data_IF_812210332926
#
_entry.id   IF_812210332926
#
_cell.length_a   1.000
_cell.length_b   1.000
_cell.length_c   1.000
_cell.angle_alpha   90.00
_cell.angle_beta   90.00
_cell.angle_gamma   90.00
#
_symmetry.space_group_name_H-M   'P 1'
#
loop_
_entity.id
_entity.type
_entity.pdbx_description
1 polymer ?
#
# COMPACT_ATOMS: atom_id res chain seq x y z
N UNK A 1 25.65 -74.02 -12.62
CA UNK A 1 26.57 -72.84 -13.08
C UNK A 1 27.10 -72.52 -11.40
N UNK A 2 28.29 -73.00 -11.24
CA UNK A 2 29.73 -72.36 -10.20
C UNK A 2 29.42 -71.34 -9.98
N UNK A 3 29.29 -70.83 -8.65
CA UNK A 3 30.54 -70.19 -7.89
C UNK A 3 31.03 -68.43 -8.16
N UNK A 4 31.26 -67.83 -6.72
CA UNK A 4 31.84 -68.11 -5.67
C UNK A 4 31.34 -66.80 -4.55
N UNK A 5 31.47 -67.31 -3.53
CA UNK A 5 31.32 -66.96 -2.13
C UNK A 5 32.10 -65.86 -1.56
N UNK A 6 32.10 -65.29 -0.15
CA UNK A 6 32.09 -64.03 0.31
C UNK A 6 33.65 -64.01 1.26
N UNK A 7 33.94 -62.74 1.70
CA UNK A 7 35.25 -62.62 2.85
C UNK A 7 34.37 -61.61 3.46
N UNK A 8 33.74 -61.44 4.14
CA UNK A 8 34.24 -60.92 6.22
C UNK A 8 35.22 -60.10 6.34
N UNK A 9 34.65 -59.63 7.83
CA UNK A 9 34.41 -60.32 8.44
C UNK A 9 33.89 -58.35 9.49
N UNK A 10 32.57 -59.12 10.83
CA UNK A 10 32.27 -58.88 11.81
C UNK A 10 33.51 -58.45 12.80
N UNK A 11 32.98 -58.72 14.21
CA UNK A 11 32.87 -57.63 14.88
C UNK A 11 33.19 -56.93 16.65
N UNK A 12 32.95 -56.32 17.35
CA UNK A 12 32.83 -56.38 19.01
C UNK A 12 34.02 -55.44 19.50
N UNK A 13 33.68 -54.82 20.65
CA UNK A 13 32.91 -55.17 21.71
C UNK A 13 33.17 -53.83 22.76
N UNK A 14 32.20 -53.13 23.87
CA UNK A 14 32.08 -53.12 24.86
C UNK A 14 33.92 -52.60 25.68
N UNK A 15 33.37 -51.40 26.32
CA UNK A 15 33.09 -50.58 27.65
C UNK A 15 34.87 -50.64 28.44
N UNK A 16 34.68 -49.71 29.51
CA UNK A 16 35.16 -49.26 30.90
C UNK A 16 36.19 -48.66 31.47
N UNK A 17 35.87 -47.46 31.90
CA UNK A 17 36.32 -47.05 33.11
C UNK A 17 37.63 -46.22 33.38
N UNK A 18 37.36 -44.96 33.83
CA UNK A 18 38.19 -44.05 35.32
C UNK A 18 39.32 -43.55 35.14
N UNK A 19 39.89 -42.83 35.06
CA UNK A 19 39.68 -41.62 36.62
C UNK A 19 41.35 -40.72 35.89
N UNK A 20 40.54 -39.37 36.30
CA UNK A 20 41.60 -38.36 37.03
C UNK A 20 42.41 -37.48 36.59
N UNK A 21 43.09 -36.53 36.97
CA UNK A 21 42.85 -34.82 37.53
C UNK A 21 44.10 -34.04 37.14
N UNK A 22 43.16 -32.38 37.42
CA UNK A 22 43.98 -31.45 37.76
C UNK A 22 43.33 -31.00 38.21
N UNK A 23 42.81 -30.07 39.61
CA UNK A 23 42.17 -29.48 39.77
C UNK A 23 43.31 -28.21 39.78
N UNK A 24 42.41 -27.18 40.01
CA UNK A 24 42.80 -25.67 40.20
C UNK A 24 41.54 -25.40 41.13
N UNK A 25 41.42 -25.08 42.42
CA UNK A 25 39.86 -25.00 42.91
C UNK A 25 40.05 -23.56 43.45
N UNK A 26 38.81 -23.11 43.89
CA UNK A 26 38.58 -21.68 44.91
C UNK A 26 38.06 -20.49 43.84
N UNK A 27 36.71 -20.12 44.34
CA UNK A 27 35.88 -20.16 44.79
C UNK A 27 34.19 -19.45 44.47
N UNK A 28 33.18 -19.89 44.85
CA UNK A 28 31.91 -19.15 44.49
C UNK A 28 31.95 -18.69 45.92
N UNK A 29 30.92 -17.34 45.63
CA UNK A 29 30.27 -16.62 46.44
C UNK A 29 28.76 -16.83 45.92
N UNK A 30 27.08 -16.66 46.36
CA UNK A 30 26.55 -16.82 45.65
C UNK A 30 25.82 -15.14 46.19
N UNK A 31 25.64 -14.32 44.71
CA UNK A 31 24.85 -13.43 45.48
C UNK A 31 24.64 -12.43 43.70
N UNK A 32 23.04 -12.43 43.63
CA UNK A 32 22.34 -11.31 42.62
C UNK A 32 23.00 -10.16 42.08
N UNK A 33 23.27 -10.33 40.63
CA UNK A 33 22.71 -9.67 40.10
C UNK A 33 22.75 -9.71 38.60
N UNK A 34 20.91 -10.08 38.22
CA UNK A 34 21.09 -9.62 36.51
C UNK A 34 21.76 -8.45 35.74
N UNK A 35 22.64 -7.77 35.47
CA UNK A 35 22.84 -7.25 34.81
C UNK A 35 22.10 -7.01 33.15
N UNK A 36 20.88 -6.65 33.40
CA UNK A 36 20.36 -5.94 32.24
C UNK A 36 21.02 -5.45 31.16
N UNK A 37 21.84 -5.56 30.28
CA UNK A 37 22.64 -5.06 29.44
C UNK A 37 21.24 -3.98 29.27
N UNK A 38 21.48 -3.15 28.77
CA UNK A 38 20.36 -1.94 28.22
C UNK A 38 21.17 -1.99 26.55
N UNK A 39 19.75 -2.74 26.13
CA UNK A 39 19.94 -2.86 24.70
C UNK A 39 19.75 -1.51 24.05
N UNK A 40 20.79 -0.45 23.67
CA UNK A 40 20.55 0.52 22.69
C UNK A 40 19.49 0.04 21.73
N UNK A 41 18.34 0.77 21.82
CA UNK A 41 17.22 0.68 20.54
C UNK A 41 17.29 1.54 19.65
N UNK A 42 18.82 1.05 18.93
CA UNK A 42 18.66 1.19 17.76
C UNK A 42 19.37 0.50 16.12
N UNK A 43 19.67 -0.42 17.15
CA UNK A 43 20.35 -1.86 15.96
C UNK A 43 19.70 -2.72 15.54
N UNK A 44 18.47 -3.15 16.75
CA UNK A 44 17.50 -4.17 16.57
C UNK A 44 16.79 -4.07 15.12
N UNK A 45 16.53 -3.16 14.12
CA UNK A 45 16.06 -2.95 12.79
C UNK A 45 17.03 -3.11 11.54
N UNK A 46 18.38 -3.77 11.99
CA UNK A 46 19.09 -4.13 11.00
C UNK A 46 19.60 -5.96 11.03
N UNK A 47 18.63 -6.66 11.43
CA UNK A 47 19.25 -7.49 11.37
C UNK A 47 17.65 -8.73 11.29
N UNK A 48 16.29 -8.49 11.36
CA UNK A 48 14.99 -8.84 11.33
C UNK A 48 15.02 -9.44 10.14
N UNK A 49 14.28 -10.71 9.62
CA UNK A 49 14.25 -11.26 8.38
C UNK A 49 13.05 -10.13 7.39
N UNK A 50 12.19 -9.08 8.37
CA UNK A 50 11.38 -8.56 7.72
C UNK A 50 12.01 -7.47 7.21
N UNK A 51 13.11 -6.78 7.45
CA UNK A 51 13.79 -5.62 7.19
C UNK A 51 14.51 -5.61 6.48
N UNK A 52 14.91 -7.47 5.88
CA UNK A 52 16.42 -7.61 4.46
C UNK A 52 14.79 -7.66 3.50
N UNK A 53 13.31 -7.73 3.73
CA UNK A 53 12.88 -7.96 2.36
C UNK A 53 12.01 -6.71 2.00
N UNK A 54 11.73 -5.87 3.46
CA UNK A 54 11.35 -4.24 3.18
C UNK A 54 12.18 -3.57 2.00
N UNK A 55 11.36 -3.15 0.91
CA UNK A 55 11.91 -2.80 -0.01
C UNK A 55 11.33 -1.54 -0.93
N UNK A 56 11.47 -0.10 -1.64
CA UNK A 56 10.92 1.10 -1.79
C UNK A 56 10.02 1.44 -1.32
N UNK A 57 8.40 1.08 -2.11
CA UNK A 57 7.39 2.18 -1.45
C UNK A 57 6.79 0.96 -0.22
N UNK A 58 6.88 -0.22 -0.32
CA UNK A 58 6.75 -1.01 0.88
C UNK A 58 7.50 -0.65 2.08
N UNK A 59 8.48 -0.49 1.95
CA UNK A 59 9.28 0.08 3.27
C UNK A 59 8.94 1.39 3.58
N UNK A 60 8.49 2.64 2.56
CA UNK A 60 7.82 3.90 2.51
C UNK A 60 6.51 3.45 3.64
N UNK A 61 5.65 3.07 2.91
CA UNK A 61 4.38 2.23 3.61
C UNK A 61 4.64 1.38 5.22
N UNK A 62 5.42 0.83 5.33
CA UNK A 62 5.74 0.18 6.33
C UNK A 62 5.81 1.28 7.62
N UNK A 63 7.00 2.43 7.19
CA UNK A 63 7.20 3.22 8.40
C UNK A 63 6.04 4.33 8.56
N UNK A 64 4.98 4.30 7.55
CA UNK A 64 4.13 5.10 7.88
C UNK A 64 2.94 4.48 9.22
N UNK A 65 3.12 2.87 8.75
CA UNK A 65 1.93 2.39 9.69
C UNK A 65 1.98 2.79 11.19
N UNK A 66 1.22 2.45 11.91
CA UNK A 66 1.44 2.64 13.71
C UNK A 66 1.96 1.80 14.07
N UNK A 67 2.81 2.10 15.33
CA UNK A 67 4.03 1.09 16.00
C UNK A 67 3.33 0.22 16.18
N UNK A 68 2.17 -0.52 16.75
CA UNK A 68 2.11 -1.52 17.11
C UNK A 68 1.36 -2.39 15.73
N UNK A 69 0.95 -1.94 15.06
CA UNK A 69 0.80 -2.68 13.54
C UNK A 69 2.03 -2.94 12.96
N UNK A 70 3.36 -2.67 13.25
CA UNK A 70 4.58 -2.56 12.82
C UNK A 70 5.01 -4.06 13.72
N UNK A 71 5.00 -3.74 14.94
CA UNK A 71 4.97 -4.90 16.17
C UNK A 71 4.45 -6.05 15.04
N UNK A 72 3.66 -6.13 15.22
CA UNK A 72 2.28 -7.19 14.65
C UNK A 72 3.01 -7.81 13.65
N UNK A 73 3.39 -7.28 12.44
CA UNK A 73 4.08 -7.76 11.59
C UNK A 73 5.27 -8.14 11.52
N UNK A 74 6.05 -7.68 12.67
CA UNK A 74 7.66 -8.24 12.89
C UNK A 74 7.51 -9.42 13.55
N UNK A 75 6.48 -9.74 14.47
CA UNK A 75 6.08 -10.94 15.23
C UNK A 75 5.55 -11.79 14.35
N UNK A 76 4.92 -11.86 13.44
CA UNK A 76 4.41 -12.56 12.65
C UNK A 76 5.68 -13.32 11.56
N UNK A 77 6.34 -12.59 11.33
CA UNK A 77 7.44 -13.01 10.67
C UNK A 77 8.48 -13.58 11.55
N UNK A 78 8.96 -13.34 12.72
CA UNK A 78 9.59 -13.94 13.67
C UNK A 78 9.09 -15.02 14.21
N UNK A 79 7.83 -15.38 13.82
CA UNK A 79 7.12 -16.34 14.90
C UNK A 79 6.99 -17.81 12.92
N UNK A 80 7.53 -17.12 11.89
CA UNK A 80 7.19 -17.95 10.76
C UNK A 80 6.10 -18.16 9.97
N UNK A 81 4.97 -17.52 10.55
CA UNK A 81 3.87 -17.36 10.11
C UNK A 81 3.82 -16.74 8.84
N UNK A 82 4.43 -15.88 8.23
CA UNK A 82 4.46 -15.27 7.31
C UNK A 82 5.84 -15.00 6.77
N UNK A 83 6.57 -15.21 5.64
CA UNK A 83 7.86 -14.25 5.10
C UNK A 83 7.89 -12.87 5.68
N UNK A 84 9.17 -12.40 5.19
CA UNK A 84 9.28 -10.85 4.94
C UNK A 84 8.83 -10.27 3.40
N UNK A 85 8.67 -11.98 2.75
CA UNK A 85 8.68 -11.29 1.15
C UNK A 85 6.82 -10.91 1.22
N UNK A 86 6.37 -12.05 1.83
CA UNK A 86 4.80 -11.61 2.22
C UNK A 86 4.44 -10.48 2.85
N UNK A 87 5.11 -9.99 3.34
CA UNK A 87 4.57 -8.50 4.10
C UNK A 87 4.97 -7.59 3.20
N UNK A 88 6.26 -7.61 2.25
CA UNK A 88 6.64 -6.83 1.18
C UNK A 88 5.04 -7.03 0.22
N UNK A 89 5.42 -7.97 -0.46
CA UNK A 89 4.23 -7.95 -1.09
C UNK A 89 2.64 -7.45 -0.88
N UNK A 90 2.48 -7.95 0.28
CA UNK A 90 1.16 -7.76 1.10
C UNK A 90 0.78 -6.19 0.90
N UNK A 91 1.70 -5.64 1.36
CA UNK A 91 2.02 -3.76 1.35
C UNK A 91 2.29 -2.98 -0.10
N UNK A 92 2.82 -3.56 -0.95
CA UNK A 92 2.91 -3.41 -2.08
C UNK A 92 1.24 -3.04 -2.48
N UNK A 93 0.73 -4.29 -2.70
CA UNK A 93 -0.80 -4.64 -3.00
C UNK A 93 -1.92 -3.69 -2.14
N UNK A 94 -1.79 -3.68 -1.20
CA UNK A 94 -2.36 -2.49 -0.58
C UNK A 94 -2.24 -1.00 -1.44
N UNK A 95 -1.09 -0.64 -1.22
CA UNK A 95 -0.83 0.51 -1.41
C UNK A 95 -0.94 0.54 -3.56
N UNK A 96 -1.01 -0.28 -3.92
CA UNK A 96 -1.90 -0.29 -5.51
C UNK A 96 -3.36 -0.11 -5.42
N UNK A 97 -3.60 -0.48 -4.49
CA UNK A 97 -5.30 -1.08 -4.60
C UNK A 97 -5.87 0.47 -4.32
N UNK A 98 -5.08 1.26 -3.12
CA UNK A 98 -5.54 2.29 -2.66
C UNK A 98 -4.64 3.81 -3.87
N UNK A 99 -3.84 3.29 -4.52
CA UNK A 99 -3.48 4.15 -5.56
C UNK A 99 -4.67 4.21 -6.38
N UNK A 100 -5.46 2.70 -6.78
CA UNK A 100 -6.30 2.75 -8.23
C UNK A 100 -7.70 3.42 -7.73
N UNK A 101 -7.87 3.31 -6.13
CA UNK A 101 -9.20 4.28 -5.39
C UNK A 101 -9.02 5.52 -5.26
N UNK A 102 -8.18 5.69 -5.34
CA UNK A 102 -7.56 7.28 -5.29
C UNK A 102 -7.80 8.08 -6.64
N UNK A 103 -6.98 7.37 -7.40
CA UNK A 103 -7.61 8.03 -9.02
C UNK A 103 -8.70 7.77 -9.41
N UNK A 104 -9.61 6.76 -9.52
CA UNK A 104 -10.90 6.58 -9.78
C UNK A 104 -11.49 7.58 -8.81
N UNK A 105 -11.53 7.57 -7.62
CA UNK A 105 -12.29 8.85 -6.99
C UNK A 105 -11.75 10.52 -6.92
N UNK A 106 -10.57 10.33 -7.36
CA UNK A 106 -10.42 11.81 -7.97
C UNK A 106 -10.54 12.34 -9.21
N UNK A 107 -11.09 11.14 -10.10
CA UNK A 107 -11.66 11.40 -11.51
C UNK A 107 -12.89 11.67 -11.38
N UNK A 108 -13.39 11.04 -10.60
CA UNK A 108 -15.12 11.64 -10.11
C UNK A 108 -15.27 12.83 -9.40
N UNK A 109 -14.17 13.35 -8.89
CA UNK A 109 -14.25 14.29 -8.11
C UNK A 109 -13.79 15.52 -8.62
N UNK A 110 -12.92 15.38 -10.01
CA UNK A 110 -12.56 16.33 -10.81
C UNK A 110 -13.86 16.74 -11.90
N UNK A 111 -14.20 15.70 -11.84
CA UNK A 111 -14.95 15.63 -13.27
C UNK A 111 -16.61 16.13 -12.44
N UNK A 112 -17.02 15.75 -11.16
CA UNK A 112 -18.07 16.43 -10.52
C UNK A 112 -18.05 18.34 -10.15
N UNK A 113 -16.77 18.75 -9.82
CA UNK A 113 -16.53 19.68 -9.21
C UNK A 113 -16.22 20.62 -10.85
N UNK A 114 -16.02 19.99 -11.93
CA UNK A 114 -15.47 20.68 -13.04
C UNK A 114 -17.22 20.57 -14.20
N UNK A 115 -17.84 20.18 -13.68
CA UNK A 115 -19.10 20.29 -14.89
C UNK A 115 -19.66 21.02 -15.78
N UNK A 116 -19.12 22.07 -15.93
CA UNK A 116 -18.81 23.45 -16.83
C UNK A 116 -17.68 23.29 -17.46
N UNK A 117 -16.64 22.81 -17.28
CA UNK A 117 -15.75 22.44 -18.01
C UNK A 117 -15.98 21.69 -19.09
N UNK A 118 -16.95 20.72 -18.80
CA UNK A 118 -17.54 19.42 -19.44
C UNK A 118 -18.49 19.82 -20.24
N UNK A 119 -19.54 20.37 -19.75
CA UNK A 119 -20.64 20.92 -21.06
C UNK A 119 -20.00 22.03 -21.95
N UNK A 120 -18.32 22.68 -21.83
CA UNK A 120 -17.80 23.67 -22.45
C UNK A 120 -17.06 22.78 -23.20
N UNK A 121 -16.88 21.60 -23.54
CA UNK A 121 -15.13 20.96 -23.54
C UNK A 121 -14.72 21.37 -24.89
N UNK A 122 -15.49 21.75 -26.40
CA UNK A 122 -15.00 22.50 -27.07
C UNK A 122 -14.42 23.62 -27.09
N UNK A 123 -14.32 24.35 -26.17
CA UNK A 123 -13.85 26.08 -25.46
C UNK A 123 -12.85 26.20 -24.38
N UNK A 124 -12.21 24.61 -24.01
CA UNK A 124 -11.90 24.79 -22.09
C UNK A 124 -10.55 24.96 -22.90
N UNK A 125 -9.54 26.32 -22.21
CA UNK A 125 -8.29 26.57 -22.62
C UNK A 125 -7.65 25.39 -21.83
N UNK A 126 -5.88 25.45 -22.21
CA UNK A 126 -5.17 24.33 -21.12
C UNK A 126 -4.97 24.96 -20.15
N UNK A 127 -5.15 26.12 -19.78
CA UNK A 127 -4.85 27.45 -18.39
C UNK A 127 -6.24 26.77 -17.75
N UNK A 128 -7.39 26.80 -18.22
CA UNK A 128 -8.82 26.48 -17.68
C UNK A 128 -8.17 24.89 -17.13
N UNK A 129 -8.10 24.18 -17.55
CA UNK A 129 -7.61 22.72 -17.02
C UNK A 129 -6.83 22.42 -16.49
N UNK A 130 -5.81 22.94 -16.23
CA UNK A 130 -4.52 23.01 -15.33
C UNK A 130 -4.92 23.61 -13.98
N UNK A 131 -6.35 25.04 -14.05
CA UNK A 131 -6.43 25.58 -13.16
C UNK A 131 -7.64 24.02 -12.39
N UNK A 132 -8.07 23.66 -13.06
CA UNK A 132 -9.19 23.03 -12.39
C UNK A 132 -8.50 21.37 -11.94
N UNK A 133 -7.43 21.17 -12.95
CA UNK A 133 -6.47 19.89 -11.83
C UNK A 133 -6.06 20.76 -10.43
N UNK A 134 -5.46 21.55 -10.66
CA UNK A 134 -4.68 22.05 -9.42
C UNK A 134 -5.68 22.48 -7.86
N UNK A 135 -6.74 23.06 -8.49
CA UNK A 135 -8.00 22.84 -7.53
C UNK A 135 -8.67 21.49 -6.89
N UNK A 136 -8.72 20.99 -8.07
CA UNK A 136 -8.91 19.36 -7.37
C UNK A 136 -8.07 19.00 -6.35
N UNK A 137 -6.61 18.85 -6.95
CA UNK A 137 -5.76 18.37 -6.07
C UNK A 137 -5.40 19.25 -5.05
N UNK A 138 -5.47 20.25 -4.77
CA UNK A 138 -5.43 21.06 -3.50
C UNK A 138 -6.73 20.78 -2.50
N UNK A 139 -7.69 20.03 -3.12
CA UNK A 139 -9.23 19.84 -1.83
C UNK A 139 -8.73 18.30 -1.16
N UNK A 140 -8.23 17.39 -2.56
CA UNK A 140 -8.02 16.56 -2.25
C UNK A 140 -7.09 16.23 -1.01
N UNK A 141 -5.41 16.98 -1.34
CA UNK A 141 -4.83 16.95 -0.23
C UNK A 141 -5.14 17.59 0.91
N UNK A 142 -6.29 18.65 0.90
CA UNK A 142 -7.14 18.94 2.28
C UNK A 142 -7.79 18.47 3.16
N UNK A 143 -8.52 17.61 2.11
CA UNK A 143 -9.14 16.53 2.68
C UNK A 143 -8.62 14.84 3.55
N UNK A 144 -7.71 15.21 3.01
CA UNK A 144 -6.94 13.56 3.10
C UNK A 144 -5.58 14.17 4.42
N UNK A 145 -5.55 15.49 4.40
CA UNK A 145 -5.09 15.84 5.75
C UNK A 145 -5.60 15.73 7.29
N UNK A 146 -7.54 16.75 6.69
CA UNK A 146 -7.80 16.52 7.80
C UNK A 146 -8.41 15.27 7.91
N UNK A 147 -8.45 14.44 7.40
CA UNK A 147 -8.26 12.56 7.84
C UNK A 147 -7.47 12.27 8.46
N UNK A 148 -5.84 12.93 8.48
CA UNK A 148 -4.83 12.20 9.51
C UNK A 148 -5.17 13.70 10.90
N UNK A 149 -5.86 14.04 10.35
CA UNK A 149 -6.18 14.82 11.80
C UNK A 149 -6.92 14.46 12.84
N UNK A 150 -7.89 13.62 12.52
CA UNK A 150 -9.29 12.99 13.00
C UNK A 150 -8.60 11.72 13.77
N UNK A 151 -7.78 11.08 12.65
CA UNK A 151 -7.11 9.72 12.96
C UNK A 151 -6.17 10.15 14.49
N UNK A 152 -5.50 11.22 14.47
CA UNK A 152 -4.83 11.56 15.37
C UNK A 152 -5.22 11.73 16.75
N UNK A 153 -6.12 12.48 16.67
CA UNK A 153 -7.47 12.82 17.19
C UNK A 153 -8.01 11.31 18.17
N UNK A 154 -8.05 10.06 17.68
CA UNK A 154 -8.99 9.36 18.01
C UNK A 154 -10.22 9.05 17.15
N UNK A 155 -10.78 9.97 16.06
CA UNK A 155 -11.81 10.28 15.76
C UNK A 155 -12.20 9.67 14.63
N UNK A 156 -11.29 8.46 13.79
CA UNK A 156 -11.84 7.93 13.08
C UNK A 156 -13.24 7.45 12.25
N UNK A 157 -13.90 7.11 13.78
CA UNK A 157 -15.75 6.86 13.51
C UNK A 157 -16.26 8.41 13.56
N UNK A 158 -15.97 9.16 13.84
CA UNK A 158 -17.13 10.77 13.85
C UNK A 158 -17.58 10.83 12.48
N UNK A 159 -19.35 11.23 12.61
CA UNK A 159 -19.33 11.70 11.41
C UNK A 159 -18.52 13.05 10.37
N UNK A 160 -17.85 13.95 11.11
CA UNK A 160 -16.73 14.59 10.14
C UNK A 160 -15.55 13.76 9.03
N UNK A 161 -15.48 12.33 10.12
CA UNK A 161 -14.27 11.13 9.54
C UNK A 161 -15.27 10.98 8.12
N UNK A 162 -16.48 10.19 8.50
CA UNK A 162 -17.49 9.91 7.31
C UNK A 162 -17.65 11.17 5.90
N UNK A 163 -17.74 12.12 6.28
CA UNK A 163 -18.34 13.09 5.53
C UNK A 163 -17.12 13.38 4.42
N UNK A 164 -16.02 13.39 5.47
CA UNK A 164 -14.41 13.43 4.34
C UNK A 164 -14.02 12.36 3.75
N UNK A 165 -14.37 11.70 4.28
CA UNK A 165 -14.34 10.05 2.97
C UNK A 165 -15.31 10.11 1.98
N UNK A 166 -16.56 10.48 2.09
CA UNK A 166 -17.96 10.75 1.31
C UNK A 166 -17.40 11.63 0.62
N UNK A 167 -16.76 12.50 0.30
CA UNK A 167 -15.75 14.32 -0.43
C UNK A 167 -14.98 13.33 -1.16
N UNK A 168 -14.04 12.96 -0.25
CA UNK A 168 -12.77 11.79 -1.49
C UNK A 168 -13.23 10.80 -1.93
N UNK A 169 -14.81 10.08 -2.02
CA UNK A 169 -15.01 9.49 -3.16
C UNK A 169 -15.65 10.48 -4.25
N UNK A 170 -15.18 11.26 -4.18
CA UNK A 170 -16.37 12.07 -5.58
C UNK A 170 -17.25 12.47 -5.44
N UNK A 171 -18.39 12.20 -4.43
CA UNK A 171 -19.79 11.89 -4.21
C UNK A 171 -20.34 13.50 -3.42
N UNK A 172 -20.37 14.48 -4.11
CA UNK A 172 -20.79 15.76 -3.60
C UNK A 172 -22.32 15.84 -2.87
N UNK A 173 -22.17 16.63 -1.75
CA UNK A 173 -23.91 16.31 -1.65
C UNK A 173 -24.55 17.23 -2.46
N UNK A 174 -25.79 17.25 -2.79
CA UNK A 174 -26.26 18.13 -4.46
C UNK A 174 -25.81 17.29 -5.70
N UNK A 175 -25.03 16.49 -5.96
CA UNK A 175 -24.54 16.04 -7.32
C UNK A 175 -25.75 15.35 -7.63
N UNK A 176 -26.76 14.63 -7.00
CA UNK A 176 -27.96 13.99 -7.44
C UNK A 176 -29.41 14.25 -7.93
N UNK A 177 -29.48 15.72 -8.53
CA UNK A 177 -31.11 15.88 -8.25
C UNK A 177 -31.32 15.94 -9.95
N UNK A 178 -30.41 15.65 -10.98
CA UNK A 178 -30.60 15.71 -12.16
C UNK A 178 -29.79 14.50 -13.09
N UNK A 179 -29.49 13.53 -12.56
CA UNK A 179 -29.59 12.51 -13.37
C UNK A 179 -30.42 11.96 -14.31
N UNK A 180 -30.83 12.24 -15.66
CA UNK A 180 -31.48 10.77 -16.11
C UNK A 180 -30.97 9.72 -16.07
N UNK A 181 -31.87 8.69 -15.60
CA UNK A 181 -31.14 7.61 -15.29
C UNK A 181 -30.74 7.14 -16.62
N UNK A 182 -29.64 6.17 -16.86
CA UNK A 182 -29.58 5.91 -18.25
C UNK A 182 -30.02 4.91 -18.63
N UNK A 183 -30.76 4.56 -19.20
CA UNK A 183 -31.25 3.35 -19.77
C UNK A 183 -30.85 3.19 -20.64
N UNK A 184 -30.66 1.55 -20.65
CA UNK A 184 -29.55 1.16 -21.82
C UNK A 184 -30.22 0.43 -23.35
N UNK A 185 -30.57 2.25 -23.80
CA UNK A 185 -31.03 2.04 -25.57
C UNK A 185 -30.52 2.61 -26.38
N UNK A 186 -29.83 2.44 -27.48
CA UNK A 186 -29.58 3.18 -28.52
C UNK A 186 -28.53 3.70 -28.49
N UNK A 187 -27.91 3.08 -29.77
CA UNK A 187 -26.35 3.62 -29.82
C UNK A 187 -26.18 5.03 -30.86
N UNK A 188 -25.52 5.81 -30.46
CA UNK A 188 -25.05 6.79 -31.51
C UNK A 188 -24.59 8.46 -30.96
N UNK A 189 -25.77 9.14 -30.17
CA UNK A 189 -25.12 9.86 -29.03
C UNK A 189 -24.55 9.86 -28.44
N UNK A 190 -24.93 9.09 -27.43
CA UNK A 190 -23.84 8.67 -25.98
C UNK A 190 -22.90 8.61 -25.75
N UNK A 191 -22.42 8.07 -26.68
CA UNK A 191 -20.59 7.66 -27.47
C UNK A 191 -19.70 8.96 -27.66
N UNK A 192 -20.77 10.05 -28.45
CA UNK A 192 -19.99 11.68 -28.74
C UNK A 192 -19.27 11.88 -27.37
N UNK A 193 -20.74 12.24 -26.53
CA UNK A 193 -20.61 12.69 -25.22
C UNK A 193 -19.05 11.86 -24.44
N UNK A 194 -19.47 10.59 -24.37
CA UNK A 194 -18.27 9.55 -23.54
C UNK A 194 -17.07 9.90 -24.18
N UNK A 195 -16.80 10.01 -25.51
CA UNK A 195 -15.73 10.54 -26.31
C UNK A 195 -15.08 12.29 -26.32
N UNK A 196 -15.72 12.73 -25.95
CA UNK A 196 -15.87 14.44 -26.06
C UNK A 196 -15.71 15.07 -23.99
N UNK A 197 -16.25 13.68 -23.65
CA UNK A 197 -15.81 14.52 -22.06
C UNK A 197 -14.11 14.03 -21.53
N UNK A 198 -13.70 13.00 -21.81
CA UNK A 198 -12.44 12.40 -21.97
C UNK A 198 -11.42 12.85 -22.75
N UNK A 199 -11.90 14.12 -22.83
CA UNK A 199 -10.90 14.86 -23.98
C UNK A 199 -9.88 16.08 -23.35
N UNK A 200 -10.27 16.34 -22.14
CA UNK A 200 -9.89 17.56 -21.74
C UNK A 200 -9.53 16.59 -19.97
N UNK A 201 -9.61 15.79 -19.20
CA UNK A 201 -9.38 15.10 -18.45
C UNK A 201 -8.42 14.39 -18.00
N UNK A 202 -7.54 15.02 -17.19
CA UNK A 202 -6.25 14.64 -16.61
C UNK A 202 -6.37 13.06 -16.20
N UNK A 203 -6.97 12.74 -16.29
CA UNK A 203 -7.81 11.15 -15.28
C UNK A 203 -7.64 10.43 -16.80
N UNK A 204 -6.21 9.61 -16.72
CA UNK A 204 -6.09 8.48 -17.93
C UNK A 204 -5.24 7.53 -17.75
N UNK A 205 -5.91 6.49 -17.39
CA UNK A 205 -5.04 4.90 -17.37
C UNK A 205 -5.07 4.19 -17.90
N UNK A 206 -4.02 3.69 -18.45
CA UNK A 206 -3.00 2.21 -19.40
C UNK A 206 -3.58 1.05 -18.44
N UNK A 207 -4.30 0.52 -19.41
CA UNK A 207 -4.68 -0.90 -19.30
C UNK A 207 -3.21 -1.58 -19.31
N UNK A 208 -3.88 -2.20 -17.83
CA UNK A 208 -2.56 -2.77 -17.94
C UNK A 208 -1.42 -2.40 -16.58
N UNK A 209 -1.44 -1.07 -15.97
CA UNK A 209 -0.69 -0.13 -15.65
C UNK A 209 -0.01 -1.10 -14.23
N UNK A 210 1.13 -1.55 -13.98
CA UNK A 210 1.67 -2.00 -12.76
C UNK A 210 1.70 -1.16 -11.82
N UNK A 211 1.41 0.40 -11.89
CA UNK A 211 1.30 1.07 -10.49
C UNK A 211 0.06 1.08 -9.66
N UNK A 212 -1.07 0.52 -10.42
CA UNK A 212 -2.22 0.13 -10.31
C UNK A 212 -2.73 -1.27 -9.83
N UNK A 213 -2.21 -2.15 -10.89
CA UNK A 213 -2.61 -3.44 -10.70
C UNK A 213 -1.71 -4.86 -9.99
N UNK A 214 -2.81 -4.91 -8.97
CA UNK A 214 -2.11 -5.96 -8.25
C UNK A 214 -1.91 -7.20 -8.89
N UNK A 215 -0.25 -8.07 -8.81
CA UNK A 215 -0.31 -9.31 -9.00
C UNK A 215 -0.84 -10.26 -8.26
N UNK A 216 -0.79 -11.58 -8.76
CA UNK A 216 -0.98 -12.97 -7.60
C UNK A 216 -0.28 -12.98 -6.81
N UNK A 217 0.76 -12.60 -6.40
CA UNK A 217 2.14 -12.80 -5.19
C UNK A 217 1.21 -11.77 -3.91
N UNK A 218 0.91 -10.52 -4.54
CA UNK A 218 0.76 -9.30 -3.94
C UNK A 218 -1.06 -9.84 -2.63
N UNK A 219 -2.04 -10.78 -3.74
CA UNK A 219 -2.92 -10.85 -3.45
C UNK A 219 -2.79 -12.34 -2.52
N UNK A 220 -2.09 -13.30 -2.68
CA UNK A 220 -1.77 -14.59 -1.99
C UNK A 220 -0.95 -14.08 -0.73
N UNK A 221 -0.38 -12.76 -0.76
CA UNK A 221 0.43 -12.09 0.43
C UNK A 221 -0.76 -11.63 1.31
N UNK A 222 -1.90 -10.58 0.64
CA UNK A 222 -2.79 -9.91 1.79
C UNK A 222 -3.79 -10.90 1.83
N UNK A 223 -3.94 -12.20 1.30
CA UNK A 223 -4.67 -13.26 2.21
C UNK A 223 -4.20 -14.12 3.24
N UNK A 224 -3.04 -14.35 3.02
CA UNK A 224 -1.37 -14.88 4.33
C UNK A 224 -1.89 -13.79 5.24
N UNK A 225 -1.82 -12.42 5.26
CA UNK A 225 -1.58 -11.71 6.03
C UNK A 225 -3.08 -11.66 7.47
N UNK A 226 -4.36 -11.46 6.23
CA UNK A 226 -5.39 -11.67 6.68
C UNK A 226 -6.29 -12.84 7.49
N UNK A 227 -5.33 -13.75 7.15
CA UNK A 227 -5.66 -15.33 8.09
C UNK A 227 -4.80 -15.31 9.14
N UNK A 228 -3.48 -14.41 9.25
CA UNK A 228 -2.93 -14.85 10.53
C UNK A 228 -3.73 -13.30 11.13
N UNK A 229 -4.62 -12.41 11.24
CA UNK A 229 -5.22 -11.73 11.99
C UNK A 229 -4.62 -10.67 11.78
N UNK A 230 -4.05 -9.94 10.82
CA UNK A 230 -4.07 -8.72 10.06
C UNK A 230 -5.14 -7.82 9.64
N UNK A 231 -5.26 -6.66 9.81
CA UNK A 231 -6.36 -5.95 9.28
C UNK A 231 -6.10 -5.28 7.97
N UNK A 232 -6.47 -5.56 6.75
CA UNK A 232 -6.33 -5.42 5.71
C UNK A 232 -6.51 -3.90 5.28
N UNK A 233 -7.67 -3.36 6.41
CA UNK A 233 -8.33 -2.14 6.05
C UNK A 233 -7.40 -1.02 6.55
N UNK A 234 -6.84 -1.49 8.24
CA UNK A 234 -5.90 -0.78 8.44
C UNK A 234 -4.43 -0.13 7.70
N UNK A 235 -3.95 -1.19 6.70
CA UNK A 235 -3.13 -1.29 5.34
C UNK A 235 -3.11 -0.22 4.66
N UNK A 236 -4.90 -0.10 4.27
CA UNK A 236 -5.14 0.64 3.44
C UNK A 236 -5.33 1.85 3.72
N UNK A 237 -5.39 2.34 5.30
CA UNK A 237 -5.61 3.61 5.55
C UNK A 237 -4.07 4.39 5.81
N UNK A 238 -3.37 3.98 5.70
CA UNK A 238 -1.83 4.06 6.20
C UNK A 238 -1.37 4.13 4.74
N UNK A 239 -1.59 3.48 3.46
CA UNK A 239 -1.32 3.81 2.33
C UNK A 239 -1.82 4.98 1.67
N UNK A 240 -3.31 5.44 2.12
CA UNK A 240 -4.15 6.32 1.24
C UNK A 240 -3.14 7.69 1.64
N UNK A 241 -2.47 8.24 2.20
CA UNK A 241 -2.14 9.20 1.92
C UNK A 241 -1.17 9.27 1.20
N UNK A 242 -0.01 8.11 1.46
CA UNK A 242 0.99 7.94 0.38
C UNK A 242 0.43 7.86 -1.75
N UNK A 243 -0.67 7.05 -1.22
CA UNK A 243 -1.21 6.91 -2.82
C UNK A 243 -1.85 8.28 -3.47
N UNK A 244 -2.82 9.09 -2.49
CA UNK A 244 -3.05 10.49 -2.87
C UNK A 244 -1.83 11.29 -3.33
N UNK A 245 -0.75 11.21 -2.70
CA UNK A 245 0.41 11.93 -3.17
C UNK A 245 0.91 11.30 -4.24
N UNK A 246 1.14 10.04 -4.06
CA UNK A 246 1.47 9.43 -5.85
C UNK A 246 0.64 9.99 -7.18
N UNK A 247 -1.16 9.78 -6.67
CA UNK A 247 -2.00 9.84 -7.81
C UNK A 247 -1.69 11.29 -8.10
N UNK A 248 -1.41 12.51 -7.08
CA UNK A 248 -1.43 14.32 -7.30
C UNK A 248 -0.37 14.46 -7.78
N UNK A 249 1.00 13.49 -8.06
CA UNK A 249 2.08 13.82 -9.31
C UNK A 249 1.86 13.43 -10.26
N UNK A 250 1.07 12.12 -10.70
CA UNK A 250 1.51 11.63 -11.73
C UNK A 250 -0.43 12.30 -12.58
N UNK A 251 -1.08 12.60 -12.15
CA UNK A 251 -2.50 13.34 -12.38
C UNK A 251 -1.85 14.61 -12.84
N UNK A 252 -0.91 15.36 -11.85
CA UNK A 252 -0.06 16.92 -12.57
C UNK A 252 0.63 16.33 -13.53
N UNK A 253 1.50 15.69 -14.09
CA UNK A 253 1.85 14.81 -15.38
C UNK A 253 1.47 14.72 -16.25
N UNK A 254 -0.35 14.40 -16.37
CA UNK A 254 -1.01 13.99 -17.26
C UNK A 254 -1.50 14.98 -17.69
N UNK A 255 -1.89 15.98 -16.54
CA UNK A 255 -2.53 17.57 -17.42
C UNK A 255 -1.54 17.95 -17.61
N UNK A 256 -0.45 18.43 -17.07
CA UNK A 256 1.05 18.90 -18.07
C UNK A 256 1.00 18.11 -19.76
N UNK A 257 0.81 17.32 -19.91
CA UNK A 257 0.99 16.48 -20.88
C UNK A 257 -0.05 16.73 -21.51
N UNK A 258 -1.17 16.98 -21.27
CA UNK A 258 -2.76 17.54 -22.18
C UNK A 258 -2.67 18.75 -22.44
N UNK A 259 -2.39 19.68 -21.63
CA UNK A 259 -2.21 20.93 -21.65
C UNK A 259 -1.20 21.40 -22.88
N UNK A 260 -0.17 20.79 -22.90
CA UNK A 260 0.92 20.89 -24.12
C UNK A 260 0.22 20.18 -25.62
N UNK A 261 -0.71 19.54 -25.42
CA UNK A 261 -1.35 18.79 -26.47
C UNK A 261 -2.46 19.68 -27.19
N UNK A 262 -3.14 20.65 -26.30
CA UNK A 262 -4.31 21.38 -26.26
C UNK A 262 -3.50 22.71 -27.53
N UNK A 263 -2.54 23.55 -26.40
CA UNK A 263 -1.55 24.01 -26.82
C UNK A 263 -1.34 24.01 -28.29
N UNK A 264 -0.69 22.70 -28.45
CA UNK A 264 -0.79 22.47 -30.08
C UNK A 264 -1.30 22.19 -31.18
N UNK A 265 -2.78 22.10 -30.87
CA UNK A 265 -4.03 21.79 -31.43
C UNK A 265 -5.27 23.17 -31.58
N UNK A 266 -4.90 23.59 -31.22
CA UNK A 266 -5.57 25.37 -30.41
C UNK A 266 -4.94 26.72 -30.69
N UNK A 267 -3.58 26.68 -31.28
CA UNK A 267 -3.19 28.27 -31.67
C UNK A 267 -3.61 28.63 -33.17
#
# INVERSE_FOLDING_TARGET
>A
MDALSPLAGTPAAAATKTTSAAQGAASNPPGAATTATTTSAKDTLSLSPLAASLKGPSLDLFNKLKQNERTLLSGLVDSGKITGDDVNNALMGSLKMARSTAFMNGGRMFESQNRGLFARAATVTADEMLKATDDTLARRKELVARLGELDKNGQGGSADYGEILRALSGVEPGAGADQPSAEPHGNSRATAHLRQTRLFSPYYMKLGDPFFIRNGEEEAASNKLKEAGVSLSSLTDAARGMAEDNVADMVQQQASDRAEIMRRNGG
#
